data_IF_594499683748
#
_entry.id   IF_594499683748
#
_cell.length_a   1.000
_cell.length_b   1.000
_cell.length_c   1.000
_cell.angle_alpha   90.00
_cell.angle_beta   90.00
_cell.angle_gamma   90.00
#
_symmetry.space_group_name_H-M   'P 1'
#
loop_
_entity.id
_entity.type
_entity.pdbx_description
1 polymer ?
#
# COMPACT_ATOMS: atom_id res chain seq x y z
N UNK A 1 -25.66 -3.76 -10.27
CA UNK A 1 -24.22 -3.78 -10.22
C UNK A 1 -23.36 -3.15 -9.98
N UNK A 2 -22.04 -2.11 -9.36
CA UNK A 2 -21.32 -3.00 -8.04
C UNK A 2 -20.56 -1.65 -6.96
N UNK A 3 -21.39 -1.44 -6.22
CA UNK A 3 -21.11 -0.51 -5.09
C UNK A 3 -19.71 -1.10 -3.89
N UNK A 4 -19.21 -2.42 -4.31
CA UNK A 4 -18.55 -2.96 -3.17
C UNK A 4 -17.28 -2.29 -3.50
N UNK A 5 -16.75 -2.40 -4.95
CA UNK A 5 -15.15 -1.81 -4.66
C UNK A 5 -15.07 0.12 -4.36
N UNK A 6 -15.73 1.15 -4.35
CA UNK A 6 -15.80 2.41 -4.23
C UNK A 6 -15.01 2.57 -2.42
N UNK A 7 -15.84 1.97 -1.72
CA UNK A 7 -15.72 1.97 -0.33
C UNK A 7 -14.03 1.48 0.19
N UNK A 8 -13.60 0.16 -0.98
CA UNK A 8 -12.92 -0.37 -0.81
C UNK A 8 -11.45 0.72 -1.47
N UNK A 9 -11.72 1.24 -2.41
CA UNK A 9 -10.43 2.44 -3.31
C UNK A 9 -10.92 3.32 -2.25
N UNK A 10 -11.38 4.10 -1.76
CA UNK A 10 -11.27 4.87 -0.61
C UNK A 10 -10.84 4.49 0.63
N UNK A 11 -10.94 3.30 1.05
CA UNK A 11 -9.98 3.04 2.39
C UNK A 11 -8.91 2.55 1.96
N UNK A 12 -8.15 2.03 1.16
CA UNK A 12 -7.11 1.99 0.50
C UNK A 12 -6.51 3.22 -0.16
N UNK A 13 -7.16 4.31 -0.82
CA UNK A 13 -6.56 5.36 -0.97
C UNK A 13 -6.27 6.04 0.62
N UNK A 14 -6.93 6.45 1.47
CA UNK A 14 -7.07 6.88 3.08
C UNK A 14 -5.92 6.06 3.49
N UNK A 15 -5.61 5.11 3.43
CA UNK A 15 -4.17 4.19 4.06
C UNK A 15 -3.20 4.02 3.03
N UNK A 16 -3.13 4.65 2.05
CA UNK A 16 -2.06 5.10 1.36
C UNK A 16 -1.31 6.04 1.77
N UNK A 17 -2.21 7.27 2.32
CA UNK A 17 -1.60 8.48 2.37
C UNK A 17 -0.95 8.32 4.01
N UNK A 18 -1.56 7.73 4.72
CA UNK A 18 -1.08 7.22 5.78
C UNK A 18 0.46 6.63 5.90
N UNK A 19 0.55 5.63 5.09
CA UNK A 19 1.39 4.80 4.66
C UNK A 19 2.83 5.77 4.34
N UNK A 20 2.27 6.47 2.70
CA UNK A 20 3.13 7.88 2.31
C UNK A 20 3.57 8.57 3.43
N UNK A 21 2.96 8.92 4.27
CA UNK A 21 3.16 9.99 5.34
C UNK A 21 4.45 9.49 6.14
N UNK A 22 4.25 7.83 6.28
CA UNK A 22 5.07 7.43 7.60
C UNK A 22 5.99 7.33 6.60
N UNK A 23 6.28 6.86 5.81
CA UNK A 23 7.72 6.35 4.73
C UNK A 23 8.68 7.53 4.85
N UNK A 24 7.74 9.11 4.03
CA UNK A 24 8.21 10.29 4.05
C UNK A 24 8.63 10.67 5.61
N UNK A 25 8.34 10.96 6.44
CA UNK A 25 8.74 10.90 7.36
C UNK A 25 9.92 10.29 7.85
N UNK A 26 10.21 8.85 8.04
CA UNK A 26 11.39 8.02 7.77
C UNK A 26 12.22 8.15 6.77
N UNK A 27 11.79 8.51 5.71
CA UNK A 27 13.10 8.86 5.09
C UNK A 27 13.64 9.82 4.84
N UNK A 28 13.15 11.07 5.82
CA UNK A 28 13.46 12.43 6.23
C UNK A 28 14.44 12.22 7.40
N UNK A 29 14.31 11.54 7.95
CA UNK A 29 15.60 11.59 8.87
C UNK A 29 16.71 11.25 8.60
N UNK A 30 17.67 12.36 9.06
CA UNK A 30 19.31 12.11 8.66
C UNK A 30 19.49 11.10 10.00
N UNK A 31 20.36 10.03 9.58
CA UNK A 31 21.09 8.81 10.27
C UNK A 31 20.42 8.32 11.03
N UNK A 32 19.40 7.58 9.43
CA UNK A 32 18.78 6.25 9.60
C UNK A 32 19.65 4.73 9.92
N UNK A 33 19.69 3.89 11.03
CA UNK A 33 20.03 2.73 11.63
C UNK A 33 19.43 1.79 10.62
N UNK A 34 20.23 0.90 10.99
CA UNK A 34 20.11 -1.01 9.74
C UNK A 34 18.40 -0.99 10.23
N UNK A 35 17.85 -0.74 11.44
CA UNK A 35 16.33 -0.71 11.52
C UNK A 35 15.39 0.54 11.17
N UNK A 36 15.86 1.02 11.00
CA UNK A 36 14.93 2.96 10.50
C UNK A 36 15.42 2.35 8.98
N UNK A 37 16.30 1.49 8.29
CA UNK A 37 16.81 1.26 6.72
C UNK A 37 15.17 0.41 6.68
N UNK A 38 14.83 -0.88 7.39
CA UNK A 38 13.94 -1.78 7.49
C UNK A 38 12.48 -1.01 7.79
N UNK A 39 12.40 -0.73 8.94
CA UNK A 39 10.89 0.36 8.92
C UNK A 39 10.71 1.14 7.53
N UNK A 40 11.73 1.70 7.00
CA UNK A 40 11.54 2.53 5.87
C UNK A 40 11.11 1.53 4.35
N UNK A 41 11.62 0.68 4.50
CA UNK A 41 11.50 -0.63 3.31
C UNK A 41 9.96 -1.23 3.51
N UNK A 42 9.82 -1.71 4.77
CA UNK A 42 8.20 -2.13 5.48
C UNK A 42 6.99 -1.07 4.93
N UNK A 43 7.53 0.36 5.52
CA UNK A 43 6.54 1.18 4.98
C UNK A 43 6.72 1.59 3.00
N UNK A 44 7.66 1.47 2.91
CA UNK A 44 7.37 1.83 1.12
C UNK A 44 6.55 0.57 0.51
N UNK A 45 6.76 -1.25 1.16
CA UNK A 45 6.24 -1.74 0.57
C UNK A 45 4.28 -1.58 0.81
N UNK A 46 4.44 -1.47 2.19
CA UNK A 46 3.07 -1.03 2.35
C UNK A 46 2.01 0.07 1.45
N UNK A 47 2.79 0.77 1.53
CA UNK A 47 2.12 1.91 0.60
C UNK A 47 2.13 1.62 -0.80
N UNK A 48 3.17 0.41 -1.44
CA UNK A 48 3.44 0.46 -2.83
C UNK A 48 1.38 -0.73 -2.94
N UNK A 49 1.62 -1.34 -1.88
CA UNK A 49 0.42 -2.81 -1.59
C UNK A 49 -0.86 -1.70 -1.56
N UNK A 50 -1.05 -0.95 -0.89
CA UNK A 50 -2.23 0.18 -0.78
C UNK A 50 -2.33 0.81 -1.68
N UNK A 51 -1.24 1.23 -2.50
CA UNK A 51 -1.47 2.00 -3.98
C UNK A 51 -2.06 0.85 -5.29
N UNK A 52 -1.63 -0.31 -4.97
CA UNK A 52 -1.85 -1.32 -5.76
C UNK A 52 -3.62 -1.76 -5.60
N UNK A 53 -3.87 -1.85 -4.39
CA UNK A 53 -4.78 -1.82 -3.86
C UNK A 53 -6.08 -0.73 -4.23
N UNK A 54 -5.43 0.30 -4.35
CA UNK A 54 -6.52 1.38 -4.58
C UNK A 54 -6.88 1.59 -6.36
N UNK A 55 -5.86 0.96 -6.92
CA UNK A 55 -5.55 0.99 -8.37
C UNK A 55 -6.44 -0.52 -8.97
N UNK A 56 -6.40 -1.27 -8.20
CA UNK A 56 -7.06 -2.82 -8.51
C UNK A 56 -8.35 -2.16 -9.09
N UNK A 57 -9.14 -1.99 -9.92
CA UNK A 57 -10.30 -1.79 -10.33
C UNK A 57 -11.15 -3.34 -10.32
N UNK A 58 -10.54 -4.78 -9.90
CA UNK A 58 -11.31 -5.64 -9.78
C UNK A 58 -11.14 -6.65 -10.60
N UNK A 59 -9.53 -6.49 -11.39
CA UNK A 59 -8.75 -7.83 -11.96
C UNK A 59 -7.68 -8.60 -11.36
N UNK A 60 -8.42 -9.02 -10.06
CA UNK A 60 -7.33 -10.02 -9.83
C UNK A 60 -8.47 -11.33 -9.79
N UNK A 61 -9.03 -11.64 -11.23
CA UNK A 61 -9.54 -13.03 -11.48
C UNK A 61 -8.62 -13.87 -12.42
N UNK A 62 -7.71 -13.97 -11.76
CA UNK A 62 -6.89 -14.99 -12.54
C UNK A 62 -5.30 -15.31 -11.78
N UNK A 63 -4.49 -16.45 -11.06
CA UNK A 63 -5.00 -17.39 -11.53
C UNK A 63 -4.89 -18.54 -10.33
N UNK A 64 -6.06 -18.87 -9.87
CA UNK A 64 -5.34 -20.65 -9.92
C UNK A 64 -6.86 -21.87 -10.52
N UNK A 65 -6.13 -21.41 -11.87
CA UNK A 65 -7.01 -22.58 -12.24
C UNK A 65 -6.83 -24.14 -11.18
N UNK A 66 -8.11 -24.64 -11.34
CA UNK A 66 -8.10 -25.96 -11.06
C UNK A 66 -7.20 -26.97 -11.37
N UNK A 67 -6.34 -27.52 -10.53
CA UNK A 67 -5.80 -28.97 -10.80
C UNK A 67 -6.30 -29.86 -9.60
#
# INVERSE_FOLDING_TARGET
MPHANQKAKQSAQEKYKEAKAKYQELKSKPNKTKEGKADEAKAKKEMEHQQKKANEKGENHSQKAKT
#
